data_IF_656976955891
#
_entry.id   IF_656976955891
#
_cell.length_a   1.000
_cell.length_b   1.000
_cell.length_c   1.000
_cell.angle_alpha   90.00
_cell.angle_beta   90.00
_cell.angle_gamma   90.00
#
_symmetry.space_group_name_H-M   'P 1'
#
loop_
_entity.id
_entity.type
_entity.pdbx_description
1 polymer ?
#
# COMPACT_ATOMS: atom_id res chain seq x y z
N UNK A 1 -0.28 8.09 8.09
CA UNK A 1 0.37 7.56 9.46
C UNK A 1 0.74 6.29 9.63
N UNK A 2 1.78 6.19 10.07
CA UNK A 2 2.55 4.46 9.64
C UNK A 2 1.86 4.21 10.83
N UNK A 3 1.80 2.43 10.89
CA UNK A 3 1.46 1.52 11.99
C UNK A 3 2.62 1.63 12.97
N UNK A 4 3.59 1.78 12.20
CA UNK A 4 4.76 1.07 13.69
C UNK A 4 5.33 2.50 13.46
N UNK A 5 5.39 2.42 15.11
CA UNK A 5 5.80 3.67 16.15
C UNK A 5 7.08 4.18 15.56
N UNK A 6 6.96 5.67 15.23
CA UNK A 6 8.57 6.00 14.98
C UNK A 6 9.46 6.23 15.82
N UNK A 7 9.67 5.89 17.01
CA UNK A 7 10.22 5.78 18.16
C UNK A 7 11.10 4.69 17.67
N UNK A 8 10.41 3.48 17.39
CA UNK A 8 10.93 2.19 17.07
C UNK A 8 12.04 1.83 16.10
N UNK A 9 11.17 2.77 14.89
CA UNK A 9 12.17 3.06 13.47
C UNK A 9 13.73 4.22 13.71
N UNK A 10 13.22 4.56 14.50
CA UNK A 10 14.82 6.04 14.74
C UNK A 10 15.55 5.03 15.56
N UNK A 11 14.94 3.67 17.18
CA UNK A 11 15.91 3.18 17.22
C UNK A 11 16.57 1.68 16.38
N UNK A 12 15.99 1.51 15.55
CA UNK A 12 16.47 0.20 14.22
C UNK A 12 17.09 1.36 13.77
N UNK A 13 17.20 2.68 13.47
CA UNK A 13 18.16 2.60 12.34
C UNK A 13 19.31 3.64 13.23
N UNK A 14 19.41 3.37 14.41
CA UNK A 14 20.19 4.44 15.14
C UNK A 14 19.99 5.78 14.59
N UNK A 15 18.93 6.31 14.15
CA UNK A 15 18.81 7.68 13.46
C UNK A 15 19.08 8.69 14.75
N UNK A 16 19.95 9.84 14.27
CA UNK A 16 19.34 10.93 15.15
C UNK A 16 18.13 11.79 15.12
N UNK A 17 17.84 12.47 16.26
CA UNK A 17 16.56 13.43 16.26
C UNK A 17 16.43 14.18 14.90
N UNK A 18 16.91 14.54 14.26
CA UNK A 18 16.99 15.42 12.94
C UNK A 18 16.53 14.97 11.97
N UNK A 19 16.88 13.57 11.65
CA UNK A 19 16.33 12.70 10.85
C UNK A 19 14.98 12.28 10.47
N UNK A 20 14.38 12.58 11.83
CA UNK A 20 12.81 11.91 11.67
C UNK A 20 11.84 12.50 10.95
N UNK A 21 11.91 13.33 10.42
CA UNK A 21 10.98 13.93 9.74
C UNK A 21 11.52 12.71 8.62
N UNK A 22 12.50 12.57 7.32
CA UNK A 22 12.87 11.89 6.81
C UNK A 22 12.63 10.33 6.95
N UNK A 23 12.73 10.02 8.34
CA UNK A 23 12.70 8.28 9.03
C UNK A 23 11.52 8.16 8.74
N UNK A 24 10.43 9.26 9.20
CA UNK A 24 9.17 9.49 8.98
C UNK A 24 8.41 8.85 7.61
N UNK A 25 8.94 9.99 6.44
CA UNK A 25 8.29 9.40 5.00
C UNK A 25 8.89 8.47 4.17
N UNK A 26 9.82 7.50 4.88
CA UNK A 26 10.46 6.69 4.10
C UNK A 26 10.09 5.03 5.14
N UNK A 27 9.36 5.22 6.51
CA UNK A 27 8.52 4.49 7.33
C UNK A 27 7.20 4.24 6.63
N UNK A 28 6.75 5.18 6.41
CA UNK A 28 4.78 5.53 5.29
C UNK A 28 5.11 5.08 4.26
N UNK A 29 6.63 5.00 3.19
CA UNK A 29 7.09 4.57 2.54
C UNK A 29 7.13 2.79 2.13
N UNK A 30 7.91 2.58 2.91
CA UNK A 30 8.23 1.08 3.06
C UNK A 30 6.69 0.63 3.42
N UNK A 31 6.16 1.03 4.56
CA UNK A 31 4.80 -0.04 4.99
C UNK A 31 4.22 0.24 3.46
N UNK A 32 3.41 1.41 2.79
CA UNK A 32 2.88 1.28 1.69
C UNK A 32 3.36 0.03 0.61
N UNK A 33 4.64 0.19 0.64
CA UNK A 33 5.16 -0.97 -0.34
C UNK A 33 5.06 -2.35 0.13
N UNK A 34 4.78 -3.00 1.55
CA UNK A 34 4.49 -3.94 1.87
C UNK A 34 3.01 -4.19 2.05
N UNK A 35 2.45 -3.08 2.13
CA UNK A 35 0.99 -3.41 2.27
C UNK A 35 0.48 -3.52 0.40
N UNK A 36 1.36 -3.35 -0.62
CA UNK A 36 0.87 -3.05 -2.00
C UNK A 36 1.38 -4.90 -2.26
N UNK A 37 2.61 -5.23 -1.74
CA UNK A 37 2.78 -6.39 -2.27
C UNK A 37 2.17 -7.51 -1.61
N UNK A 38 1.60 -7.10 -0.59
CA UNK A 38 0.55 -8.66 0.35
C UNK A 38 -0.47 -8.37 -0.20
N UNK A 39 -1.13 -7.36 -1.40
CA UNK A 39 -2.28 -7.01 -1.15
C UNK A 39 -3.42 -6.77 0.11
N UNK A 40 -2.82 -6.80 0.77
CA UNK A 40 -3.94 -6.15 2.24
C UNK A 40 -3.32 -5.22 2.64
N UNK A 41 -4.47 -4.37 3.42
CA UNK A 41 -4.11 -3.41 4.93
C UNK A 41 -3.36 -3.96 6.01
N UNK A 42 -2.39 -3.89 6.87
CA UNK A 42 -2.52 -4.18 8.07
C UNK A 42 -2.70 -2.62 9.08
N UNK A 43 -3.40 -2.92 10.28
CA UNK A 43 -3.42 -2.21 11.38
C UNK A 43 -2.43 -2.27 13.17
N UNK A 44 -3.12 -1.68 13.27
CA UNK A 44 -2.06 -1.48 14.98
C UNK A 44 -2.70 -2.58 15.55
N UNK A 45 -3.75 -2.78 15.69
CA UNK A 45 -4.86 -3.55 16.75
C UNK A 45 -6.26 -3.62 16.10
N UNK A 46 -6.56 -4.74 16.89
CA UNK A 46 -8.22 -5.33 16.10
C UNK A 46 -9.04 -4.15 16.22
N UNK A 47 -9.04 -3.27 16.87
CA UNK A 47 -9.94 -2.13 17.18
C UNK A 47 -9.90 -1.25 15.91
N UNK A 48 -8.84 -1.09 15.27
CA UNK A 48 -8.42 -0.18 14.05
C UNK A 48 -8.77 -0.79 12.76
N UNK A 49 -8.51 -2.93 12.83
CA UNK A 49 -8.98 -3.53 11.93
C UNK A 49 -10.54 -3.24 11.91
N UNK A 50 -11.19 -3.69 12.57
CA UNK A 50 -12.83 -3.31 12.57
C UNK A 50 -13.56 -2.32 12.38
N UNK A 51 -13.06 -1.06 13.11
CA UNK A 51 -13.10 0.43 12.32
C UNK A 51 -13.27 0.73 11.35
N UNK A 52 -11.86 0.16 10.56
CA UNK A 52 -12.09 0.01 8.41
C UNK A 52 -13.02 -0.80 7.94
N UNK A 53 -12.80 -1.87 8.61
CA UNK A 53 -13.98 -2.73 8.10
C UNK A 53 -15.23 -2.45 7.96
N UNK A 54 -16.08 -1.94 9.41
CA UNK A 54 -17.03 -1.54 9.48
C UNK A 54 -17.53 -0.39 8.21
N UNK A 55 -16.42 1.06 7.49
CA UNK A 55 -16.49 1.50 6.51
C UNK A 55 -16.62 0.71 4.98
N UNK A 56 -15.97 -0.77 4.84
CA UNK A 56 -16.15 -1.76 3.41
C UNK A 56 -17.61 -1.05 3.03
N UNK A 57 -18.26 -1.41 3.67
CA UNK A 57 -19.69 -1.73 2.59
C UNK A 57 -19.95 -0.31 2.59
N UNK A 58 -19.86 1.03 2.67
CA UNK A 58 -20.19 2.01 2.72
C UNK A 58 -19.66 2.57 1.31
N UNK A 59 -18.08 2.27 1.48
CA UNK A 59 -17.05 2.41 0.34
C UNK A 59 -17.46 1.52 -0.65
N UNK A 60 -17.90 0.61 -1.09
CA UNK A 60 -18.34 -0.46 -2.29
C UNK A 60 -19.52 0.42 -2.62
N UNK A 61 -20.82 0.69 -2.08
CA UNK A 61 -22.08 1.49 -2.43
C UNK A 61 -21.68 2.94 -2.99
N UNK A 62 -20.85 3.67 -2.38
CA UNK A 62 -20.05 4.80 -2.80
C UNK A 62 -19.13 4.67 -4.11
N UNK A 63 -18.42 3.66 -4.49
CA UNK A 63 -17.35 3.70 -5.66
C UNK A 63 -18.40 3.06 -6.64
N UNK A 64 -19.97 2.20 -6.19
CA UNK A 64 -20.90 2.12 -7.19
C UNK A 64 -21.50 2.96 -7.57
N UNK A 65 -22.17 4.27 -6.71
CA UNK A 65 -22.25 4.93 -7.51
C UNK A 65 -21.52 6.20 -7.86
N UNK A 66 -20.56 6.38 -7.59
CA UNK A 66 -19.57 7.17 -8.43
C UNK A 66 -19.26 6.61 -9.97
N UNK A 67 -19.17 5.30 -9.83
CA UNK A 67 -19.14 4.93 -11.75
C UNK A 67 -20.30 4.55 -12.71
N UNK A 68 -21.74 4.37 -11.38
CA UNK A 68 -23.30 5.02 -12.35
C UNK A 68 -22.74 6.37 -13.19
N UNK A 69 -22.65 6.97 -12.20
CA UNK A 69 -22.30 8.84 -12.35
C UNK A 69 -21.52 8.87 -13.79
N UNK A 70 -20.61 8.24 -13.54
CA UNK A 70 -19.27 8.71 -14.50
C UNK A 70 -19.88 7.64 -15.93
N UNK A 71 -20.28 6.55 -15.80
CA UNK A 71 -21.27 6.05 -17.01
C UNK A 71 -22.47 6.48 -17.73
N UNK A 72 -23.35 7.17 -17.32
CA UNK A 72 -24.39 8.55 -17.60
C UNK A 72 -23.57 9.43 -18.34
N UNK A 73 -22.66 10.13 -17.52
CA UNK A 73 -22.31 11.28 -18.14
C UNK A 73 -20.95 10.68 -19.75
N UNK A 74 -20.26 9.59 -19.88
CA UNK A 74 -19.29 8.94 -20.62
C UNK A 74 -21.11 8.87 -22.17
N UNK A 75 -22.39 8.22 -21.93
CA UNK A 75 -23.27 8.47 -22.78
C UNK A 75 -23.67 9.53 -23.24
N UNK A 76 -23.90 10.62 -22.31
CA UNK A 76 -23.60 12.04 -22.97
C UNK A 76 -22.78 12.85 -24.26
N UNK A 77 -21.59 11.89 -23.86
CA UNK A 77 -20.78 12.34 -25.37
C UNK A 77 -21.29 11.76 -26.45
N UNK A 78 -21.11 12.70 -27.11
CA UNK A 78 -21.14 12.53 -28.59
C UNK A 78 -20.75 11.36 -29.80
N UNK A 79 -18.99 12.24 -29.82
CA UNK A 79 -18.29 11.25 -30.28
C UNK A 79 -17.72 9.69 -29.32
N UNK A 80 -17.36 8.77 -30.44
CA UNK A 80 -17.48 7.44 -30.15
C UNK A 80 -16.27 6.81 -29.31
N UNK A 81 -15.09 7.61 -29.85
CA UNK A 81 -13.71 7.38 -29.45
C UNK A 81 -13.93 7.74 -27.96
N UNK A 82 -14.36 9.28 -27.88
CA UNK A 82 -14.09 9.89 -26.19
C UNK A 82 -15.22 8.42 -25.68
N UNK A 83 -16.22 8.31 -25.56
CA UNK A 83 -17.11 7.90 -25.26
C UNK A 83 -17.06 5.99 -24.63
N UNK A 84 -15.74 5.78 -25.30
CA UNK A 84 -15.39 4.53 -25.16
C UNK A 84 -14.50 4.56 -24.29
N UNK A 85 -13.33 5.48 -24.06
CA UNK A 85 -12.26 5.83 -23.71
C UNK A 85 -13.27 6.38 -22.27
N UNK A 86 -13.98 6.50 -22.13
CA UNK A 86 -14.18 7.12 -20.62
C UNK A 86 -15.15 6.22 -20.08
N UNK A 87 -15.60 5.15 -20.86
CA UNK A 87 -16.54 3.87 -20.25
C UNK A 87 -15.34 3.08 -19.88
N UNK A 88 -14.24 2.73 -20.08
CA UNK A 88 -12.83 2.25 -19.42
C UNK A 88 -12.05 2.77 -18.25
N UNK A 89 -12.20 4.06 -18.32
CA UNK A 89 -11.61 4.78 -17.03
C UNK A 89 -12.71 4.48 -15.82
N UNK A 90 -13.91 4.82 -16.32
CA UNK A 90 -15.11 4.40 -15.71
C UNK A 90 -14.89 2.34 -14.61
N UNK A 91 -14.76 2.01 -15.37
CA UNK A 91 -14.36 0.28 -15.27
C UNK A 91 -13.61 -0.07 -14.28
N UNK A 92 -12.24 0.80 -14.87
CA UNK A 92 -11.33 0.78 -13.96
C UNK A 92 -11.42 1.33 -12.84
N UNK A 93 -11.65 2.40 -12.57
CA UNK A 93 -11.70 3.14 -11.28
C UNK A 93 -12.57 2.19 -10.02
N UNK A 94 -13.68 1.97 -11.13
CA UNK A 94 -14.40 0.63 -9.44
C UNK A 94 -13.98 -1.24 -9.25
N UNK A 95 -12.75 -0.91 -10.65
CA UNK A 95 -11.78 -2.18 -10.04
C UNK A 95 -10.82 -1.87 -9.20
N UNK A 96 -10.38 -0.58 -9.07
CA UNK A 96 -9.82 -0.32 -8.23
C UNK A 96 -10.05 0.25 -6.93
N UNK A 97 -10.92 0.64 -7.03
CA UNK A 97 -12.06 0.95 -5.62
C UNK A 97 -12.42 -0.63 -4.92
N UNK A 98 -12.82 -1.16 -5.51
CA UNK A 98 -13.09 -2.82 -5.30
C UNK A 98 -11.75 -3.43 -4.55
N UNK A 99 -10.73 -3.60 -5.53
CA UNK A 99 -9.19 -3.98 -4.76
C UNK A 99 -8.87 -3.23 -3.73
N UNK A 100 -9.25 -2.29 -3.34
CA UNK A 100 -9.01 -1.42 -2.38
C UNK A 100 -9.94 -1.88 -1.53
N UNK A 101 -10.96 -1.96 -1.44
CA UNK A 101 -11.97 -2.61 -0.27
C UNK A 101 -11.66 -3.68 0.07
N UNK A 102 -11.20 -4.93 -0.98
CA UNK A 102 -10.94 -6.02 -0.74
C UNK A 102 -9.66 -6.06 0.46
N UNK A 103 -8.68 -5.21 -0.06
CA UNK A 103 -7.46 -4.85 0.47
C UNK A 103 -7.75 -4.49 2.36
N UNK A 104 -8.80 -3.92 2.53
CA UNK A 104 -8.98 -3.79 3.91
C UNK A 104 -10.17 -4.78 4.70
N UNK A 105 -10.96 -5.21 3.67
CA UNK A 105 -11.93 -6.46 4.03
C UNK A 105 -10.86 -7.80 4.94
N UNK A 106 -10.00 -7.97 3.94
CA UNK A 106 -9.02 -9.31 4.09
C UNK A 106 -7.52 -8.22 5.00
N UNK A 107 -7.93 -7.48 5.38
CA UNK A 107 -6.76 -6.72 6.07
C UNK A 107 -6.37 -7.24 7.29
N UNK A 108 -5.51 -7.10 7.99
CA UNK A 108 -4.92 -7.83 9.17
C UNK A 108 -4.29 -6.92 10.01
N UNK A 109 -4.24 -7.28 11.52
CA UNK A 109 -3.33 -7.00 12.55
C UNK A 109 -1.29 -7.80 12.23
N UNK A 110 -0.95 -5.76 12.83
CA UNK A 110 0.32 -6.32 12.71
C UNK A 110 1.20 -7.32 13.09
N UNK A 111 1.79 -8.09 12.55
CA UNK A 111 2.21 -9.10 13.62
C UNK A 111 4.21 -8.87 13.51
N UNK A 112 4.58 -9.69 13.97
CA UNK A 112 6.33 -9.42 14.29
C UNK A 112 6.81 -9.65 12.81
N UNK A 113 6.49 -10.21 12.25
CA UNK A 113 7.09 -10.61 10.40
C UNK A 113 6.96 -9.72 9.80
N UNK A 114 5.53 -8.63 9.67
CA UNK A 114 5.65 -7.88 8.72
C UNK A 114 6.31 -6.46 9.18
N UNK A 115 6.13 -6.87 10.55
CA UNK A 115 7.01 -5.33 10.93
C UNK A 115 8.40 -5.19 11.41
N UNK A 116 9.06 -6.57 11.14
CA UNK A 116 10.73 -7.05 10.40
C UNK A 116 10.63 -6.67 8.96
N UNK A 117 9.50 -6.72 8.41
CA UNK A 117 10.24 -6.83 6.48
C UNK A 117 9.94 -5.44 6.78
N UNK A 118 8.66 -4.55 7.23
CA UNK A 118 8.96 -3.09 6.95
C UNK A 118 10.22 -2.10 7.80
N UNK A 119 10.30 -2.88 8.38
CA UNK A 119 12.15 -2.07 8.82
C UNK A 119 13.10 -2.35 8.38
N UNK A 120 13.08 -3.49 7.68
CA UNK A 120 14.61 -4.11 6.81
C UNK A 120 14.13 -3.00 5.62
N UNK A 121 13.34 -3.02 5.15
CA UNK A 121 12.87 -2.11 4.00
C UNK A 121 13.23 -0.55 4.24
N UNK A 122 12.60 -0.24 5.55
CA UNK A 122 12.98 0.98 5.69
C UNK A 122 14.56 1.25 5.78
N UNK A 123 15.21 0.17 6.47
CA UNK A 123 16.72 0.51 6.45
C UNK A 123 17.83 0.57 5.14
N UNK A 124 17.16 -0.41 4.45
CA UNK A 124 17.64 0.05 2.78
C UNK A 124 17.14 1.63 2.23
N UNK A 125 16.05 1.65 2.47
CA UNK A 125 15.83 3.21 1.67
C UNK A 125 16.37 4.45 2.20
N UNK A 126 16.73 3.79 4.26
CA UNK A 126 17.85 5.24 4.85
C UNK A 126 19.48 4.84 4.38
N UNK A 127 19.57 3.84 4.03
CA UNK A 127 21.41 3.49 4.00
C UNK A 127 21.36 4.12 2.53
N UNK A 128 20.63 3.65 1.52
CA UNK A 128 21.26 4.23 0.39
C UNK A 128 19.94 5.36 -0.39
N UNK A 129 20.74 6.35 -0.89
CA UNK A 129 20.36 7.59 -1.36
C UNK A 129 20.19 7.90 -2.80
N UNK A 130 20.40 6.79 -4.03
CA UNK A 130 20.64 6.59 -4.94
C UNK A 130 20.07 4.87 -5.23
N UNK A 131 19.27 5.22 -6.69
CA UNK A 131 18.94 3.58 -6.72
C UNK A 131 20.04 2.63 -7.39
N UNK A 132 21.12 3.07 -8.07
CA UNK A 132 22.47 2.58 -8.51
C UNK A 132 23.01 2.91 -8.25
N UNK A 133 24.40 2.54 -7.06
CA UNK A 133 25.56 2.46 -7.33
C UNK A 133 26.67 2.33 -8.22
N UNK A 134 26.64 3.51 -9.32
CA UNK A 134 27.80 3.07 -10.14
C UNK A 134 29.41 2.48 -9.92
N UNK A 135 30.21 1.17 -10.10
CA UNK A 135 31.34 1.74 -9.84
C UNK A 135 31.24 -0.04 -8.65
N UNK A 136 30.31 -0.36 -8.03
CA UNK A 136 30.64 -1.50 -6.79
C UNK A 136 29.85 -2.70 -7.54
N UNK A 137 30.46 -3.89 -7.20
CA UNK A 137 29.39 -4.70 -7.34
C UNK A 137 28.32 -4.96 -6.78
N UNK A 138 27.12 -4.83 -6.61
CA UNK A 138 25.65 -5.02 -5.96
C UNK A 138 25.60 -6.27 -5.77
N UNK A 139 26.09 -6.97 -4.64
CA UNK A 139 25.19 -8.10 -4.35
C UNK A 139 24.29 -7.61 -3.37
N UNK A 140 23.04 -8.12 -4.16
CA UNK A 140 21.49 -8.17 -3.49
C UNK A 140 21.64 -8.99 -2.04
N UNK A 141 21.38 -8.31 -1.21
CA UNK A 141 21.12 -9.38 0.19
C UNK A 141 19.51 -9.80 -0.41
N UNK A 142 19.79 -11.33 -0.12
CA UNK A 142 19.03 -12.51 -0.73
C UNK A 142 17.35 -11.36 0.32
N UNK A 143 16.17 -11.67 -0.48
CA UNK A 143 15.27 -10.75 -0.13
C UNK A 143 14.45 -11.27 1.50
N UNK A 144 15.05 -10.69 2.36
CA UNK A 144 14.83 -11.42 3.57
C UNK A 144 13.34 -10.49 3.75
N UNK A 145 13.05 -9.28 3.47
CA UNK A 145 11.79 -8.87 3.42
C UNK A 145 10.49 -9.38 2.61
N UNK A 146 11.00 -9.50 1.49
CA UNK A 146 9.74 -10.13 0.77
C UNK A 146 9.46 -11.94 1.33
N UNK A 147 10.48 -11.77 1.63
CA UNK A 147 10.01 -13.71 2.25
C UNK A 147 9.51 -13.92 3.76
N UNK A 148 9.43 -13.01 4.09
CA UNK A 148 8.82 -12.68 5.50
C UNK A 148 7.59 -12.40 5.48
N UNK A 149 7.31 -11.92 4.06
CA UNK A 149 5.38 -11.04 3.84
C UNK A 149 4.83 -11.90 3.00
N UNK A 150 5.58 -13.19 2.11
CA UNK A 150 5.34 -13.84 0.99
C UNK A 150 4.25 -15.06 1.67
N UNK A 151 4.07 -15.34 3.04
CA UNK A 151 2.97 -16.44 3.72
C UNK A 151 1.77 -15.36 3.68
N UNK A 152 1.66 -14.20 3.74
CA UNK A 152 0.66 -13.54 4.10
C UNK A 152 -0.09 -12.86 3.23
N UNK A 153 0.62 -13.00 1.63
CA UNK A 153 -0.05 -12.49 0.58
C UNK A 153 -0.72 -12.76 0.29
N UNK A 154 -1.92 -12.19 -0.67
CA UNK A 154 -3.13 -12.72 -1.30
C UNK A 154 -3.26 -12.02 -2.61
N UNK A 155 -3.90 -12.51 -3.28
CA UNK A 155 -3.96 -12.52 -4.90
C UNK A 155 -2.99 -12.55 -5.61
N UNK A 156 -1.91 -13.62 -5.30
CA UNK A 156 -1.00 -13.72 -6.53
C UNK A 156 -1.10 -13.55 -7.72
N UNK A 157 -1.23 -12.78 -8.20
CA UNK A 157 -1.61 -12.08 -9.85
C UNK A 157 -1.45 -13.58 -10.52
N UNK A 158 -2.62 -14.00 -11.38
CA UNK A 158 -2.19 -15.43 -12.39
C UNK A 158 -1.66 -14.59 -13.56
#
# INVERSE_FOLDING_TARGET
>A
MSVIAIDLAMHHLLAEPEDQVLVQAQLDAAEEAAMMFLNRRFYLDQVALDAARAGVHDALQAAKSTNGAAVEAAKTEQDHSLRCRLLEHARQALADAYDQADAIAYGMVLNSAIQAACLLKLGHLFANREEVVTGTTAAELPLASQHLLMPYRIRMGV
#
